data_IF_745376189032
#
_entry.id   IF_745376189032
#
_cell.length_a   1.000
_cell.length_b   1.000
_cell.length_c   1.000
_cell.angle_alpha   90.00
_cell.angle_beta   90.00
_cell.angle_gamma   90.00
#
_symmetry.space_group_name_H-M   'P 1'
#
loop_
_entity.id
_entity.type
_entity.pdbx_description
1 polymer ?
#
# COMPACT_ATOMS: atom_id res chain seq x y z
N UNK A 1 18.02 28.04 -15.23
CA UNK A 1 17.53 26.66 -14.18
C UNK A 1 16.43 26.57 -14.28
N UNK A 2 15.77 25.51 -14.73
CA UNK A 2 14.73 24.86 -14.70
C UNK A 2 14.34 24.88 -13.38
N UNK A 3 12.77 25.53 -13.09
CA UNK A 3 11.94 25.15 -11.90
C UNK A 3 11.81 23.84 -11.55
N UNK A 4 12.71 23.47 -10.22
CA UNK A 4 12.27 21.84 -9.73
C UNK A 4 11.12 21.17 -9.65
N UNK A 5 10.71 20.17 -10.07
CA UNK A 5 8.83 20.07 -9.97
C UNK A 5 8.18 19.74 -8.84
N UNK A 6 7.24 20.35 -8.51
CA UNK A 6 6.24 20.00 -7.66
C UNK A 6 5.13 19.20 -7.83
N UNK A 7 5.27 17.94 -6.92
CA UNK A 7 4.05 17.02 -7.01
C UNK A 7 3.41 16.81 -5.81
N UNK A 8 2.61 15.89 -5.84
CA UNK A 8 1.53 15.82 -4.83
C UNK A 8 0.86 14.42 -5.08
N UNK A 9 0.47 13.91 -3.79
CA UNK A 9 -0.63 12.76 -3.79
C UNK A 9 -1.98 13.81 -3.02
N UNK A 10 -2.79 13.43 -3.61
CA UNK A 10 -4.03 13.50 -3.55
C UNK A 10 -5.33 12.62 -3.18
N UNK A 11 -4.95 11.83 -1.95
CA UNK A 11 -5.85 10.70 -2.20
C UNK A 11 -7.62 11.40 -1.22
N UNK A 12 -8.16 10.77 -1.61
CA UNK A 12 -9.65 11.29 -0.87
C UNK A 12 -10.10 10.09 0.01
N UNK A 13 -9.60 10.70 1.32
CA UNK A 13 -10.38 9.90 2.90
C UNK A 13 -11.48 9.13 3.01
N UNK A 14 -12.23 8.23 2.03
CA UNK A 14 -13.13 7.98 2.16
C UNK A 14 -13.17 5.97 2.19
N UNK A 15 -12.02 5.58 2.81
CA UNK A 15 -11.10 4.40 3.42
C UNK A 15 -9.61 4.04 3.60
N UNK A 16 -9.53 3.00 3.76
CA UNK A 16 -8.02 2.57 3.59
C UNK A 16 -7.01 3.19 2.55
N UNK A 17 -5.61 3.27 2.46
CA UNK A 17 -4.84 3.36 1.42
C UNK A 17 -4.59 2.20 0.80
N UNK A 18 -5.66 2.29 -0.61
CA UNK A 18 -5.50 1.10 -1.78
C UNK A 18 -4.33 1.27 -2.01
N UNK A 19 -3.34 -0.10 -2.61
CA UNK A 19 -1.90 -0.51 -2.98
C UNK A 19 -2.28 0.37 -4.88
N UNK A 20 -3.18 0.82 -5.26
CA UNK A 20 -3.20 1.47 -6.47
C UNK A 20 -2.97 2.86 -6.04
N UNK A 21 -3.31 3.66 -4.70
CA UNK A 21 -2.92 4.78 -4.33
C UNK A 21 -1.63 4.86 -3.82
N UNK A 22 -1.11 3.86 -3.25
CA UNK A 22 -0.09 3.79 -2.60
C UNK A 22 1.23 3.43 -4.06
N UNK A 23 0.79 2.92 -5.23
CA UNK A 23 1.99 3.25 -6.08
C UNK A 23 1.46 4.70 -7.04
N UNK A 24 0.83 5.18 -6.88
CA UNK A 24 0.73 6.81 -7.22
C UNK A 24 1.45 7.32 -6.41
N UNK A 25 1.21 7.50 -5.11
CA UNK A 25 2.10 8.06 -4.23
C UNK A 25 3.67 7.34 -4.02
N UNK A 26 3.91 6.39 -4.57
CA UNK A 26 5.32 5.84 -4.62
C UNK A 26 5.68 6.85 -5.85
N UNK A 27 5.36 6.74 -7.25
CA UNK A 27 5.88 7.12 -8.41
C UNK A 27 5.85 8.90 -8.27
N UNK A 28 4.88 9.80 -7.72
CA UNK A 28 5.05 10.83 -7.10
C UNK A 28 6.15 11.21 -6.53
N UNK A 29 6.55 10.10 -5.09
CA UNK A 29 7.69 10.58 -4.24
C UNK A 29 9.11 10.22 -4.86
N UNK A 30 9.01 8.80 -5.97
CA UNK A 30 10.22 8.82 -6.59
C UNK A 30 10.33 9.55 -7.66
N UNK A 31 10.07 10.58 -8.39
CA UNK A 31 10.24 11.15 -9.26
C UNK A 31 10.70 12.82 -8.57
N UNK A 32 9.92 12.94 -7.88
CA UNK A 32 10.96 14.26 -6.47
C UNK A 32 11.68 13.87 -5.76
N UNK A 33 12.39 12.78 -5.24
CA UNK A 33 13.33 12.58 -4.53
C UNK A 33 14.17 12.66 -5.60
N UNK A 34 14.05 11.58 -6.85
CA UNK A 34 14.90 12.08 -8.30
C UNK A 34 15.24 13.32 -8.82
N UNK A 35 14.26 13.95 -8.62
CA UNK A 35 14.56 15.68 -9.07
C UNK A 35 15.00 16.49 -8.14
N UNK A 36 14.97 16.38 -7.14
CA UNK A 36 15.34 17.09 -6.35
C UNK A 36 13.88 17.95 -6.10
N UNK A 37 12.72 17.89 -6.07
CA UNK A 37 11.97 18.50 -6.30
C UNK A 37 10.93 18.41 -5.38
N UNK A 38 9.97 18.78 -5.11
CA UNK A 38 9.00 18.82 -3.78
C UNK A 38 8.07 17.75 -3.61
N UNK A 39 7.44 17.24 -2.49
CA UNK A 39 6.70 16.15 -2.64
C UNK A 39 5.57 16.65 -1.46
N UNK A 40 4.54 16.89 -1.92
CA UNK A 40 3.41 17.14 -1.06
C UNK A 40 2.32 16.29 -0.78
N UNK A 41 1.57 16.54 0.14
CA UNK A 41 0.43 15.87 0.46
C UNK A 41 -0.75 16.60 0.59
N UNK A 42 -2.72 16.36 0.02
CA UNK A 42 -3.63 16.77 0.19
C UNK A 42 -4.58 16.09 0.23
N UNK A 43 -5.38 16.12 1.39
CA UNK A 43 -6.45 15.16 1.47
C UNK A 43 -7.89 15.63 1.19
N UNK A 44 -8.48 15.17 0.33
CA UNK A 44 -9.46 15.28 -0.72
C UNK A 44 -10.70 15.17 -0.16
N UNK A 45 -10.78 15.81 1.02
CA UNK A 45 -12.21 15.56 2.05
C UNK A 45 -13.26 16.44 1.17
N UNK A 46 -13.86 16.59 0.30
CA UNK A 46 -14.67 17.38 0.01
C UNK A 46 -15.79 16.96 0.13
N UNK A 47 -15.68 15.85 -0.12
CA UNK A 47 -17.35 14.65 0.77
C UNK A 47 -17.16 14.33 2.16
N UNK A 48 -17.81 15.01 2.64
CA UNK A 48 -17.99 15.25 4.24
C UNK A 48 -18.75 14.15 4.96
N UNK A 49 -19.77 13.44 4.29
CA UNK A 49 -20.35 11.92 4.49
C UNK A 49 -19.49 10.74 4.43
N UNK A 50 -18.94 11.22 3.21
CA UNK A 50 -17.47 9.75 3.29
C UNK A 50 -16.25 9.80 3.67
N UNK A 51 -15.70 10.93 3.92
CA UNK A 51 -14.02 11.46 4.37
C UNK A 51 -14.54 11.57 5.93
N UNK A 52 -13.89 10.44 7.02
CA UNK A 52 -13.62 10.54 7.86
C UNK A 52 -11.94 10.08 8.86
N UNK A 53 -12.08 10.38 9.64
CA UNK A 53 -10.71 11.11 10.49
C UNK A 53 -10.40 9.47 10.51
N UNK A 54 -10.94 8.64 10.67
CA UNK A 54 -9.90 7.23 10.40
C UNK A 54 -9.32 6.72 9.11
N UNK A 55 -10.29 7.26 8.31
CA UNK A 55 -9.49 6.78 6.73
C UNK A 55 -8.33 8.15 6.36
N UNK A 56 -8.26 9.30 7.19
CA UNK A 56 -7.65 10.10 6.87
C UNK A 56 -5.85 9.76 7.93
N UNK A 57 -5.98 8.98 9.03
CA UNK A 57 -5.24 8.26 9.76
C UNK A 57 -5.08 7.00 8.71
N UNK A 58 -5.53 6.70 8.44
CA UNK A 58 -5.06 5.10 7.51
C UNK A 58 -4.50 5.61 6.42
N UNK A 59 -4.65 6.27 6.01
CA UNK A 59 -3.77 7.22 4.50
C UNK A 59 -2.37 7.54 5.73
N UNK A 60 -2.19 8.18 6.29
CA UNK A 60 -0.73 8.74 6.80
C UNK A 60 -0.53 7.47 7.55
N UNK A 61 -0.61 6.45 8.15
CA UNK A 61 -0.30 5.83 8.47
C UNK A 61 0.33 4.77 7.81
N UNK A 62 -0.72 4.58 6.58
CA UNK A 62 0.29 3.51 5.24
C UNK A 62 1.63 4.37 4.80
N UNK A 63 1.32 5.92 4.79
CA UNK A 63 2.36 6.40 4.13
C UNK A 63 3.78 6.14 5.02
N UNK A 64 3.54 6.39 6.01
CA UNK A 64 4.28 6.26 6.87
C UNK A 64 4.67 4.89 7.40
N UNK A 65 4.58 3.76 7.08
CA UNK A 65 4.65 2.56 7.33
C UNK A 65 5.51 2.36 5.96
N UNK A 66 5.00 2.65 4.50
CA UNK A 66 6.04 3.05 3.28
C UNK A 66 7.27 3.67 3.48
N UNK A 67 7.44 4.90 4.07
CA UNK A 67 8.80 5.01 4.29
C UNK A 67 8.15 6.55 3.47
N UNK A 68 7.22 6.47 2.56
CA UNK A 68 7.06 7.95 1.85
C UNK A 68 6.23 9.40 2.42
N UNK A 69 7.63 9.93 3.05
CA UNK A 69 7.29 11.29 3.75
C UNK A 69 7.20 12.29 2.47
N UNK A 70 6.50 13.17 3.07
CA UNK A 70 5.89 14.73 1.90
C UNK A 70 6.85 15.73 2.89
N UNK A 71 7.03 16.69 2.17
CA UNK A 71 7.12 17.84 2.60
C UNK A 71 6.42 19.11 2.86
N UNK A 72 6.71 19.64 4.06
CA UNK A 72 5.38 20.34 4.80
C UNK A 72 4.80 19.60 5.15
N UNK A 73 3.35 20.19 5.67
CA UNK A 73 1.92 20.07 6.35
C UNK A 73 1.25 19.19 5.19
N UNK A 74 0.41 18.23 5.57
CA UNK A 74 -0.86 18.17 5.13
C UNK A 74 -2.00 18.78 4.34
N UNK A 75 -2.53 19.48 3.27
CA UNK A 75 -3.41 20.04 3.21
C UNK A 75 -4.64 19.51 3.20
N UNK A 76 -5.67 19.84 3.75
CA UNK A 76 -7.03 19.62 3.95
C UNK A 76 -7.66 20.46 2.77
N UNK A 77 -8.48 20.18 2.26
CA UNK A 77 -9.22 20.31 0.72
C UNK A 77 -10.33 20.99 1.29
N UNK A 78 -11.27 21.08 2.31
CA UNK A 78 -12.66 21.33 2.76
C UNK A 78 -12.44 22.70 3.40
N UNK A 79 -10.95 22.68 4.06
CA UNK A 79 -10.64 24.03 4.82
C UNK A 79 -10.70 25.13 3.94
N UNK A 80 -10.30 24.77 2.43
CA UNK A 80 -10.06 25.71 1.26
C UNK A 80 -11.36 26.41 0.67
N UNK A 81 -12.82 25.70 0.89
CA UNK A 81 -13.72 26.16 0.01
C UNK A 81 -14.13 27.70 0.01
N UNK A 82 -13.40 28.30 0.81
CA UNK A 82 -13.81 29.68 0.63
C UNK A 82 -12.95 30.13 -0.36
N UNK A 83 -11.95 29.67 -0.67
CA UNK A 83 -11.08 30.20 -1.58
C UNK A 83 -11.42 29.51 -3.25
N UNK A 84 -11.80 27.98 -3.02
CA UNK A 84 -12.51 27.46 -4.37
C UNK A 84 -13.61 28.45 -5.10
N UNK A 85 -14.78 28.91 -4.05
CA UNK A 85 -15.88 30.30 -4.12
C UNK A 85 -14.79 31.19 -4.59
N UNK A 86 -14.45 31.76 -4.00
CA UNK A 86 -13.68 32.83 -4.98
C UNK A 86 -13.60 32.91 -5.88
N UNK A 87 -12.81 31.68 -6.48
CA UNK A 87 -12.26 31.55 -7.82
C UNK A 87 -13.22 31.46 -8.59
N UNK A 88 -14.47 30.81 -8.45
CA UNK A 88 -15.43 31.07 -8.96
C UNK A 88 -16.44 31.65 -9.66
N UNK A 89 -16.99 32.85 -7.95
CA UNK A 89 -17.31 33.68 -8.41
C UNK A 89 -16.73 34.85 -8.92
N UNK A 90 -15.00 34.51 -8.94
CA UNK A 90 -14.26 35.49 -10.26
C UNK A 90 -14.53 35.05 -11.76
N UNK A 91 -14.58 33.66 -12.16
CA UNK A 91 -14.59 33.18 -13.03
C UNK A 91 -16.07 33.76 -13.90
N UNK A 92 -17.33 33.78 -12.70
CA UNK A 92 -18.28 34.65 -13.05
C UNK A 92 -17.97 36.08 -13.79
N UNK A 93 -17.72 36.95 -12.66
CA UNK A 93 -17.32 38.17 -13.14
C UNK A 93 -16.54 38.53 -14.63
N UNK A 94 -15.94 37.49 -15.01
CA UNK A 94 -14.98 37.64 -16.43
C UNK A 94 -15.84 36.97 -17.14
N UNK A 95 -16.95 36.41 -17.08
CA UNK A 95 -17.98 35.69 -18.23
C UNK A 95 -16.96 34.50 -18.72
N UNK A 96 -16.31 33.60 -17.68
CA UNK A 96 -15.94 32.01 -18.14
C UNK A 96 -16.73 31.30 -17.12
N UNK A 97 -17.72 31.65 -16.35
CA UNK A 97 -18.40 30.76 -16.04
C UNK A 97 -19.79 31.75 -16.02
N UNK A 98 -21.05 31.27 -15.82
CA UNK A 98 -22.50 31.34 -15.36
C UNK A 98 -23.20 30.45 -14.84
N UNK A 99 -24.07 31.53 -14.15
CA UNK A 99 -25.44 31.00 -13.03
C UNK A 99 -26.38 29.65 -14.27
N UNK A 100 -26.44 28.99 -13.46
CA UNK A 100 -27.96 27.65 -13.98
C UNK A 100 -28.68 27.47 -13.16
N UNK A 101 -29.99 27.85 -13.45
CA UNK A 101 -31.07 27.67 -12.64
C UNK A 101 -31.75 26.50 -13.07
N UNK A 102 -31.53 25.57 -13.99
CA UNK A 102 -32.17 24.33 -14.41
C UNK A 102 -32.05 23.87 -13.13
N UNK A 103 -33.80 23.07 -13.08
CA UNK A 103 -34.19 22.31 -11.84
C UNK A 103 -33.54 21.05 -12.57
N UNK A 104 -33.55 19.77 -11.34
CA UNK A 104 -33.48 18.46 -11.09
C UNK A 104 -34.24 17.86 -12.09
N UNK A 105 -35.88 18.49 -11.89
CA UNK A 105 -36.75 17.64 -13.07
C UNK A 105 -36.15 17.65 -14.41
N UNK A 106 -36.00 18.62 -14.92
CA UNK A 106 -35.65 19.60 -16.16
C UNK A 106 -34.41 18.36 -16.63
N UNK A 107 -33.48 18.95 -15.75
CA UNK A 107 -32.06 18.21 -16.00
C UNK A 107 -32.18 16.39 -16.38
N UNK A 108 -32.77 15.95 -15.74
CA UNK A 108 -33.92 14.20 -15.75
C UNK A 108 -34.49 14.26 -16.93
N UNK A 109 -35.67 15.23 -17.19
CA UNK A 109 -36.01 15.18 -18.63
C UNK A 109 -34.93 15.13 -19.66
N UNK A 110 -34.44 16.18 -19.22
CA UNK A 110 -33.44 16.22 -20.80
C UNK A 110 -32.83 15.20 -20.86
N UNK A 111 -32.11 14.20 -20.05
CA UNK A 111 -31.59 13.06 -19.88
C UNK A 111 -32.14 11.89 -20.91
N UNK A 112 -33.08 12.01 -19.80
CA UNK A 112 -34.02 11.21 -20.88
C UNK A 112 -34.68 11.39 -22.53
N UNK A 113 -34.47 12.51 -22.59
CA UNK A 113 -35.29 13.16 -24.19
C UNK A 113 -34.16 12.81 -25.06
N UNK A 114 -32.47 13.19 -24.08
CA UNK A 114 -31.33 13.01 -24.98
C UNK A 114 -30.98 11.07 -24.98
N UNK A 115 -31.44 10.34 -24.02
CA UNK A 115 -31.25 8.67 -24.21
C UNK A 115 -32.56 8.49 -25.30
N UNK A 116 -33.51 8.89 -25.57
CA UNK A 116 -34.54 8.22 -26.48
C UNK A 116 -34.27 8.73 -27.35
N UNK A 117 -33.65 10.12 -27.74
CA UNK A 117 -33.22 10.14 -29.22
C UNK A 117 -31.37 9.51 -29.61
N UNK A 118 -30.78 8.66 -28.67
CA UNK A 118 -29.55 8.06 -28.65
C UNK A 118 -28.63 9.10 -28.64
N UNK A 119 -28.92 9.76 -28.03
CA UNK A 119 -27.39 11.34 -27.97
C UNK A 119 -26.81 10.95 -26.58
N UNK A 120 -25.90 11.64 -26.85
CA UNK A 120 -25.37 11.52 -24.95
C UNK A 120 -25.82 12.17 -24.27
N UNK A 121 -25.44 11.44 -23.46
CA UNK A 121 -26.25 12.49 -22.14
C UNK A 121 -25.51 13.50 -21.05
N UNK A 122 -26.08 14.41 -21.79
CA UNK A 122 -24.66 15.53 -21.09
C UNK A 122 -25.69 16.83 -21.02
N UNK A 123 -25.28 17.98 -19.98
CA UNK A 123 -26.20 19.54 -20.03
C UNK A 123 -25.57 19.41 -21.67
N UNK A 124 -26.97 20.76 -21.67
CA UNK A 124 -27.04 21.09 -23.49
C UNK A 124 -26.92 22.36 -23.25
N UNK A 125 -26.71 23.06 -22.52
CA UNK A 125 -26.15 24.67 -22.54
C UNK A 125 -27.64 24.98 -22.23
N UNK A 126 -28.49 24.95 -22.04
CA UNK A 126 -29.54 25.61 -22.06
C UNK A 126 -29.41 26.67 -21.32
N UNK A 127 -28.74 27.27 -20.04
CA UNK A 127 -28.52 28.50 -19.51
C UNK A 127 -27.19 29.45 -19.64
N UNK A 128 -26.88 28.56 -20.50
CA UNK A 128 -25.38 29.67 -20.88
C UNK A 128 -25.22 31.10 -21.67
N UNK A 129 -26.57 31.12 -22.61
CA UNK A 129 -26.28 32.56 -22.73
C UNK A 129 -27.74 32.92 -22.43
N UNK A 130 -28.46 32.60 -21.57
CA UNK A 130 -29.46 32.66 -21.39
C UNK A 130 -29.59 33.98 -20.15
N UNK A 131 -30.40 35.21 -19.96
CA UNK A 131 -30.67 35.88 -18.88
C UNK A 131 -32.14 35.10 -17.72
N UNK A 132 -31.81 35.16 -16.58
CA UNK A 132 -32.85 34.45 -15.95
C UNK A 132 -33.52 36.13 -15.93
N UNK A 133 -34.84 35.53 -15.49
CA UNK A 133 -35.83 36.30 -15.41
C UNK A 133 -35.89 36.68 -13.58
N UNK A 134 -36.17 38.09 -13.17
CA UNK A 134 -36.26 38.33 -11.65
C UNK A 134 -36.49 37.07 -10.79
N UNK A 135 -37.81 36.27 -11.24
CA UNK A 135 -38.51 34.92 -10.16
C UNK A 135 -37.26 33.72 -10.75
N UNK A 136 -36.63 33.74 -11.55
CA UNK A 136 -35.46 32.70 -12.25
C UNK A 136 -34.33 33.18 -11.06
N UNK A 137 -33.83 34.11 -11.10
CA UNK A 137 -32.66 34.85 -10.53
C UNK A 137 -32.85 34.57 -8.85
N UNK A 138 -34.12 34.67 -8.04
CA UNK A 138 -34.24 34.36 -6.99
C UNK A 138 -33.99 32.86 -6.40
N UNK A 139 -34.10 31.93 -7.30
CA UNK A 139 -34.09 30.33 -7.04
C UNK A 139 -32.47 29.70 -7.08
N UNK A 140 -32.73 29.22 -6.14
CA UNK A 140 -31.01 28.27 -6.52
C UNK A 140 -30.50 28.26 -8.03
N UNK A 141 -29.16 28.38 -7.79
CA UNK A 141 -28.53 27.71 -9.13
C UNK A 141 -27.43 27.35 -8.79
N UNK A 142 -26.73 26.61 -9.63
CA UNK A 142 -25.34 26.01 -9.61
C UNK A 142 -24.54 27.21 -10.51
N UNK A 143 -22.95 27.20 -10.22
CA UNK A 143 -21.73 28.11 -11.11
C UNK A 143 -21.48 26.71 -12.28
N UNK A 144 -21.80 27.25 -13.59
CA UNK A 144 -21.34 25.95 -14.49
C UNK A 144 -19.64 26.77 -15.12
N UNK A 145 -18.96 26.24 -15.70
CA UNK A 145 -17.75 26.85 -16.35
C UNK A 145 -18.59 26.82 -18.35
N UNK A 146 -17.94 27.78 -18.28
CA UNK A 146 -18.41 28.18 -20.09
C UNK A 146 -17.10 27.53 -20.97
N UNK A 147 -17.39 25.95 -20.99
CA UNK A 147 -16.23 25.16 -21.34
C UNK A 147 -15.98 25.72 -23.69
N UNK A 148 -14.97 25.25 -24.11
CA UNK A 148 -15.27 25.23 -25.39
C UNK A 148 -15.76 24.46 -26.07
N UNK A 149 -16.61 24.93 -27.34
CA UNK A 149 -17.35 24.04 -27.37
C UNK A 149 -16.89 23.42 -29.05
N UNK A 150 -16.16 23.92 -29.49
CA UNK A 150 -15.05 23.88 -30.84
C UNK A 150 -13.54 23.46 -30.50
N UNK A 151 -13.36 22.64 -31.42
CA UNK A 151 -12.37 22.28 -31.72
C UNK A 151 -11.52 20.98 -30.43
N UNK A 152 -10.42 21.12 -30.40
CA UNK A 152 -9.95 20.03 -29.38
C UNK A 152 -8.88 20.15 -28.21
N UNK A 153 -9.66 19.49 -26.98
CA UNK A 153 -8.88 19.32 -25.78
C UNK A 153 -7.94 18.24 -25.67
N UNK A 154 -6.41 18.86 -26.17
CA UNK A 154 -5.09 17.80 -25.82
C UNK A 154 -4.25 17.90 -24.77
N UNK A 155 -4.18 16.50 -23.75
CA UNK A 155 -3.47 16.25 -22.75
C UNK A 155 -2.46 15.68 -23.30
N UNK A 156 -1.46 16.14 -23.03
CA UNK A 156 0.38 15.97 -23.55
C UNK A 156 0.75 15.54 -21.87
N UNK A 157 0.38 13.93 -22.30
CA UNK A 157 0.32 13.32 -21.08
C UNK A 157 2.06 12.03 -21.44
N UNK A 158 2.93 12.38 -20.52
CA UNK A 158 3.91 11.99 -20.31
C UNK A 158 3.96 10.16 -20.40
N UNK A 159 3.01 9.65 -19.95
CA UNK A 159 3.17 7.95 -20.18
C UNK A 159 2.40 7.68 -21.12
N UNK A 160 0.93 8.16 -21.62
CA UNK A 160 0.31 7.51 -22.87
C UNK A 160 0.57 8.17 -23.70
N UNK A 161 1.38 9.40 -24.00
CA UNK A 161 1.25 10.53 -25.22
C UNK A 161 0.30 11.23 -24.85
N UNK A 162 0.00 11.97 -26.80
CA UNK A 162 -1.31 12.89 -26.93
C UNK A 162 -2.74 11.92 -26.91
N UNK A 163 -3.42 12.54 -26.05
CA UNK A 163 -4.79 11.95 -25.79
C UNK A 163 -6.04 13.37 -26.09
N UNK A 164 -6.47 13.22 -27.05
CA UNK A 164 -7.58 14.12 -28.33
C UNK A 164 -8.66 13.88 -27.36
N UNK A 165 -9.68 15.25 -27.12
CA UNK A 165 -10.41 15.23 -26.71
C UNK A 165 -11.73 16.01 -27.59
N UNK A 166 -12.71 15.57 -28.39
CA UNK A 166 -13.24 16.45 -28.91
C UNK A 166 -14.12 17.22 -27.83
N UNK A 167 -13.88 19.36 -27.91
CA UNK A 167 -14.55 19.82 -27.15
C UNK A 167 -16.26 19.92 -27.33
N UNK A 168 -16.74 19.53 -28.59
CA UNK A 168 -18.06 18.89 -28.55
C UNK A 168 -18.72 17.93 -27.58
N UNK A 169 -17.65 17.17 -26.75
CA UNK A 169 -18.03 15.82 -26.45
C UNK A 169 -17.81 16.30 -24.88
N UNK A 170 -17.95 17.51 -24.34
CA UNK A 170 -17.32 18.10 -23.56
C UNK A 170 -18.61 19.06 -23.17
N UNK A 171 -18.98 18.68 -21.83
CA UNK A 171 -20.09 19.43 -21.46
C UNK A 171 -19.57 20.46 -20.05
N UNK A 172 -20.38 21.86 -20.20
CA UNK A 172 -20.28 22.83 -19.22
C UNK A 172 -20.49 22.26 -17.69
N UNK A 173 -19.34 22.06 -17.23
CA UNK A 173 -19.60 21.42 -16.38
C UNK A 173 -20.02 21.97 -14.87
N UNK A 174 -20.07 22.02 -13.46
CA UNK A 174 -20.60 22.19 -12.56
C UNK A 174 -19.52 22.36 -11.75
N UNK A 175 -19.24 23.72 -11.03
CA UNK A 175 -18.07 24.09 -10.63
C UNK A 175 -18.73 24.58 -9.24
N UNK A 176 -19.41 24.94 -8.84
CA UNK A 176 -20.14 25.55 -7.39
C UNK A 176 -21.69 24.45 -8.03
N UNK A 177 -21.73 23.97 -6.33
CA UNK A 177 -23.25 23.31 -6.78
C UNK A 177 -23.86 24.92 -5.70
N UNK A 178 -25.26 24.34 -5.73
CA UNK A 178 -26.61 25.03 -5.46
C UNK A 178 -26.09 25.82 -4.05
N UNK A 179 -25.60 25.26 -3.27
CA UNK A 179 -25.63 25.32 -1.47
C UNK A 179 -24.25 26.36 -1.35
N UNK A 180 -23.04 26.43 -2.78
CA UNK A 180 -22.02 27.27 -2.28
C UNK A 180 -20.79 25.94 -2.53
N UNK A 181 -21.10 24.68 -2.46
CA UNK A 181 -19.68 23.89 -1.73
C UNK A 181 -19.00 23.81 -3.49
N UNK A 182 -18.01 23.82 -3.57
CA UNK A 182 -17.52 23.07 -4.82
C UNK A 182 -17.42 21.59 -5.07
N UNK A 183 -17.06 21.49 -6.40
CA UNK A 183 -16.57 20.33 -7.00
C UNK A 183 -15.39 19.57 -6.87
N UNK A 184 -15.55 18.56 -7.14
CA UNK A 184 -13.95 17.97 -7.67
C UNK A 184 -13.71 18.45 -8.36
N UNK A 185 -13.61 19.05 -9.61
CA UNK A 185 -13.07 19.56 -10.68
C UNK A 185 -12.72 20.61 -10.65
N UNK A 186 -13.41 21.67 -9.84
CA UNK A 186 -12.45 22.99 -9.11
C UNK A 186 -11.54 22.87 -8.32
N UNK A 187 -11.58 22.76 -6.98
CA UNK A 187 -11.22 22.40 -6.19
C UNK A 187 -9.77 21.75 -6.17
N UNK A 188 -9.54 20.46 -7.31
CA UNK A 188 -8.87 19.88 -7.59
C UNK A 188 -7.50 21.14 -8.40
N UNK A 189 -8.03 21.77 -9.58
CA UNK A 189 -7.62 22.74 -10.00
C UNK A 189 -7.11 23.90 -9.27
N UNK A 190 -7.88 24.64 -8.47
CA UNK A 190 -7.41 25.70 -7.68
C UNK A 190 -6.49 25.21 -6.64
N UNK A 191 -6.62 24.22 -5.88
CA UNK A 191 -5.63 23.88 -4.64
C UNK A 191 -4.18 23.45 -5.76
N UNK A 192 -4.20 22.90 -7.05
CA UNK A 192 -3.15 22.48 -7.60
C UNK A 192 -2.41 23.99 -7.89
N UNK A 193 -3.16 24.62 -8.63
CA UNK A 193 -2.81 25.98 -9.09
C UNK A 193 -2.37 27.08 -7.94
N UNK A 194 -2.63 26.75 -6.43
CA UNK A 194 -2.22 27.66 -5.03
C UNK A 194 -1.00 26.83 -4.52
N UNK A 195 -0.83 25.41 -4.29
CA UNK A 195 -0.27 24.60 -4.43
C UNK A 195 1.00 24.59 -5.17
N UNK A 196 1.78 25.18 -6.32
CA UNK A 196 2.23 25.28 -7.55
C UNK A 196 2.51 24.38 -7.58
N UNK A 197 1.95 22.98 -7.76
CA UNK A 197 1.89 21.86 -8.74
C UNK A 197 2.14 22.15 -10.02
N UNK A 198 3.55 21.67 -10.59
CA UNK A 198 3.86 21.13 -12.11
C UNK A 198 3.53 20.13 -12.33
N UNK A 199 3.40 19.02 -11.80
CA UNK A 199 3.29 17.72 -12.69
C UNK A 199 2.02 16.95 -11.65
N UNK A 200 1.38 16.23 -12.45
CA UNK A 200 0.15 15.41 -12.27
C UNK A 200 0.07 14.34 -12.13
N UNK A 201 1.01 13.39 -11.72
CA UNK A 201 1.11 11.73 -11.88
C UNK A 201 -0.36 11.27 -10.92
N UNK A 202 -1.01 10.59 -11.66
CA UNK A 202 -2.27 9.92 -11.12
C UNK A 202 -2.94 8.62 -11.81
N UNK A 203 -3.83 7.89 -11.34
CA UNK A 203 -4.47 6.81 -12.46
C UNK A 203 -5.01 7.10 -13.24
N UNK A 204 -5.00 5.94 -14.23
CA UNK A 204 -5.51 6.80 -15.80
C UNK A 204 -7.04 6.32 -15.37
N UNK A 205 -7.92 6.15 -14.62
CA UNK A 205 -8.97 6.47 -14.34
C UNK A 205 -9.55 7.82 -14.29
N UNK A 206 -8.56 8.88 -14.46
CA UNK A 206 -8.63 10.17 -13.89
C UNK A 206 -8.40 10.97 -15.92
N UNK A 207 -7.83 9.94 -16.56
CA UNK A 207 -7.59 10.81 -18.05
C UNK A 207 -8.88 12.08 -18.29
N UNK A 208 -10.15 11.14 -18.42
CA UNK A 208 -11.35 11.97 -18.81
C UNK A 208 -11.09 13.12 -17.91
N UNK A 209 -10.89 13.20 -16.66
CA UNK A 209 -11.14 14.47 -15.96
C UNK A 209 -10.03 15.74 -16.28
N UNK A 210 -9.00 14.87 -17.09
CA UNK A 210 -7.87 16.29 -17.46
C UNK A 210 -8.43 16.87 -18.11
N UNK A 211 -9.08 16.56 -19.31
CA UNK A 211 -9.42 17.35 -20.50
C UNK A 211 -10.36 18.48 -19.93
N UNK A 212 -11.04 18.29 -19.15
CA UNK A 212 -12.02 19.28 -18.42
C UNK A 212 -11.17 19.88 -17.58
N UNK A 213 -10.32 19.73 -16.89
CA UNK A 213 -9.74 20.48 -15.63
C UNK A 213 -8.38 21.49 -16.50
N UNK A 214 -8.09 21.14 -17.90
CA UNK A 214 -7.47 21.80 -18.96
C UNK A 214 -8.25 23.24 -18.89
N UNK A 215 -9.45 23.08 -19.24
CA UNK A 215 -10.60 23.85 -19.76
C UNK A 215 -10.17 24.84 -18.18
N UNK A 216 -10.42 24.16 -16.85
CA UNK A 216 -10.89 25.01 -15.82
C UNK A 216 -9.43 26.16 -15.47
N UNK A 217 -8.41 25.16 -16.02
CA UNK A 217 -6.95 26.07 -15.79
C UNK A 217 -6.71 27.02 -17.05
N UNK A 218 -7.34 27.20 -18.13
CA UNK A 218 -7.26 27.78 -19.12
C UNK A 218 -8.06 28.98 -18.71
N UNK A 219 -9.65 28.87 -17.73
CA UNK A 219 -10.10 30.11 -17.65
C UNK A 219 -9.69 30.64 -16.35
N UNK A 220 -9.07 30.24 -15.42
CA UNK A 220 -8.13 30.62 -14.19
C UNK A 220 -6.88 31.77 -14.37
N UNK A 221 -6.45 31.34 -15.68
CA UNK A 221 -5.41 31.85 -16.72
C UNK A 221 -4.15 30.81 -15.71
N UNK A 222 -3.78 30.01 -15.30
CA UNK A 222 -3.02 29.42 -14.72
C UNK A 222 -2.06 28.41 -15.46
N UNK A 223 -0.93 28.05 -15.05
CA UNK A 223 -0.44 27.32 -15.84
C UNK A 223 -0.67 25.78 -15.86
N UNK A 224 -0.92 25.07 -16.71
CA UNK A 224 -1.08 23.85 -17.15
C UNK A 224 0.21 22.66 -16.60
N UNK A 225 -0.34 22.39 -15.89
CA UNK A 225 1.06 20.77 -14.83
C UNK A 225 1.00 20.39 -16.24
N UNK A 226 2.36 19.39 -16.45
CA UNK A 226 2.76 18.07 -16.35
C UNK A 226 1.99 17.04 -16.53
N UNK A 227 1.46 16.21 -16.89
CA UNK A 227 -0.05 15.07 -16.75
C UNK A 227 1.00 14.09 -16.42
N UNK A 228 0.72 12.76 -15.98
CA UNK A 228 1.35 11.83 -16.45
C UNK A 228 0.45 10.20 -16.16
N UNK A 229 -0.63 9.59 -16.37
CA UNK A 229 -1.74 9.08 -15.90
C UNK A 229 -1.69 7.20 -16.17
N UNK A 230 -1.24 6.61 -14.85
CA UNK A 230 -0.83 5.43 -14.25
C UNK A 230 -1.64 4.25 -14.99
N UNK A 231 -1.09 3.41 -15.60
CA UNK A 231 -2.18 2.36 -16.14
C UNK A 231 -2.93 1.53 -14.75
N UNK A 232 -3.53 1.26 -15.00
CA UNK A 232 -4.09 0.27 -13.52
C UNK A 232 -3.38 -1.09 -13.19
N UNK A 233 -3.82 -1.49 -11.69
CA UNK A 233 -3.19 -2.82 -11.49
C UNK A 233 -4.45 -3.54 -11.54
N UNK A 234 -4.37 -4.66 -12.00
CA UNK A 234 -5.55 -5.77 -12.34
C UNK A 234 -5.15 -6.77 -11.22
N UNK A 235 -5.91 -7.46 -10.67
CA UNK A 235 -5.72 -8.96 -10.00
C UNK A 235 -5.01 -9.82 -11.01
N UNK A 236 -4.70 -11.23 -10.02
CA UNK A 236 -4.09 -12.66 -10.82
C UNK A 236 -4.66 -13.26 -12.03
N UNK A 237 -6.19 -12.92 -12.03
CA UNK A 237 -6.72 -13.35 -13.58
C UNK A 237 -7.09 -12.40 -14.35
N UNK A 238 -6.19 -10.81 -14.52
CA UNK A 238 -6.15 -10.03 -15.13
C UNK A 238 -7.80 -9.07 -15.05
N UNK A 239 -8.75 -9.32 -14.35
CA UNK A 239 -9.77 -8.08 -14.02
C UNK A 239 -9.06 -6.84 -12.94
N UNK A 240 -9.79 -5.95 -13.22
CA UNK A 240 -9.36 -4.88 -12.14
C UNK A 240 -9.51 -5.46 -11.01
N UNK A 241 -8.36 -4.81 -10.57
CA UNK A 241 -7.95 -5.76 -8.70
C UNK A 241 -9.25 -5.24 -8.36
N UNK A 242 -9.92 -5.74 -6.98
CA UNK A 242 -10.90 -5.88 -6.44
C UNK A 242 -11.05 -6.48 -4.87
N UNK A 243 -12.01 -6.29 -3.88
CA UNK A 243 -11.94 -7.35 -2.79
C UNK A 243 -12.20 -8.62 -3.15
N UNK A 244 -12.25 -9.07 -3.91
CA UNK A 244 -12.19 -10.66 -4.67
C UNK A 244 -10.62 -11.12 -4.76
N UNK A 245 -9.84 -10.68 -4.86
CA UNK A 245 -8.71 -11.18 -5.21
C UNK A 245 -7.57 -10.72 -4.03
N UNK A 246 -8.48 -10.10 -2.87
CA UNK A 246 -7.65 -10.50 -1.71
C UNK A 246 -7.30 -9.20 -1.07
N UNK A 247 -6.48 -8.73 -0.68
CA UNK A 247 -6.06 -7.24 0.59
C UNK A 247 -5.87 -6.46 -0.38
N UNK A 248 -6.60 -5.44 -0.20
CA UNK A 248 -6.23 -4.18 -1.26
C UNK A 248 -5.49 -2.84 -0.52
N UNK A 249 -5.50 -3.06 1.02
CA UNK A 249 -5.06 -1.77 1.62
C UNK A 249 -3.97 -2.06 1.59
N UNK A 250 -2.91 -1.01 2.06
CA UNK A 250 -1.28 -0.95 2.35
C UNK A 250 -1.61 -1.98 3.92
N UNK A 251 -2.01 -1.51 5.01
CA UNK A 251 -2.04 -1.92 6.30
C UNK A 251 -2.37 -3.86 5.81
N UNK A 252 -3.19 -3.95 5.21
CA UNK A 252 -3.20 -5.84 5.30
C UNK A 252 -1.95 -6.08 4.47
N UNK A 253 -1.30 -5.80 3.53
CA UNK A 253 -0.20 -6.31 3.34
C UNK A 253 0.92 -6.16 4.84
N UNK A 254 1.07 -5.21 4.98
CA UNK A 254 1.60 -5.13 6.41
C UNK A 254 1.56 -6.11 7.74
N UNK A 255 0.28 -6.44 7.59
CA UNK A 255 -0.45 -7.27 8.38
C UNK A 255 -0.20 -8.93 8.27
N UNK A 256 -0.14 -8.82 6.99
CA UNK A 256 0.18 -9.99 6.42
C UNK A 256 1.80 -10.58 6.36
N UNK A 257 2.76 -9.30 6.85
CA UNK A 257 4.11 -9.26 7.24
C UNK A 257 4.71 -9.40 6.50
N UNK A 258 4.47 -8.15 5.00
CA UNK A 258 5.59 -7.48 4.22
C UNK A 258 6.21 -6.80 4.58
N UNK A 259 7.43 -6.52 4.21
CA UNK A 259 8.48 -5.45 4.84
C UNK A 259 7.73 -4.24 3.65
N UNK A 260 7.70 -2.92 4.16
CA UNK A 260 7.96 -2.08 3.51
C UNK A 260 9.15 -1.75 2.19
N UNK A 261 10.08 -2.02 2.33
CA UNK A 261 11.25 -2.31 1.46
C UNK A 261 10.27 -2.95 0.36
N UNK A 262 10.03 -4.69 0.48
CA UNK A 262 9.63 -5.24 -0.63
C UNK A 262 8.12 -4.38 -0.88
N UNK A 263 7.29 -3.90 -0.27
CA UNK A 263 5.97 -3.28 -0.68
C UNK A 263 6.58 -1.87 -2.00
N UNK A 264 7.54 -1.05 -1.67
CA UNK A 264 8.17 -0.08 -2.41
C UNK A 264 8.89 -0.96 -3.50
N UNK A 265 9.40 -1.98 -3.74
CA UNK A 265 10.06 -2.46 -5.24
C UNK A 265 8.85 -2.90 -5.28
N UNK A 266 7.79 -4.09 -4.72
CA UNK A 266 7.12 -4.91 -5.59
C UNK A 266 6.23 -3.82 -6.31
N UNK A 267 5.36 -2.34 -5.96
CA UNK A 267 4.51 -1.66 -6.83
C UNK A 267 5.75 -0.69 -7.51
N UNK A 268 6.53 -0.51 -7.58
CA UNK A 268 7.28 0.03 -8.47
C UNK A 268 7.11 -0.68 -10.05
N UNK A 269 7.64 -2.17 -9.61
CA UNK A 269 7.70 -3.36 -10.80
C UNK A 269 6.08 -3.57 -11.24
N UNK A 270 5.22 -2.95 -10.69
CA UNK A 270 3.72 -2.89 -11.06
C UNK A 270 3.76 -1.81 -12.02
N UNK A 271 4.29 -1.39 -13.32
CA UNK A 271 4.44 -0.24 -13.85
C UNK A 271 5.54 0.37 -14.35
N UNK A 272 6.77 0.24 -13.65
CA UNK A 272 7.88 0.70 -14.01
C UNK A 272 9.32 -0.28 -13.90
N UNK A 273 10.31 -0.24 -15.45
CA UNK A 273 11.48 -0.81 -14.87
C UNK A 273 12.39 -0.37 -15.66
N UNK A 274 13.70 -0.73 -14.89
CA UNK A 274 14.84 -1.12 -15.27
C UNK A 274 15.57 -2.36 -15.52
N UNK A 275 15.54 -1.90 -16.87
CA UNK A 275 16.02 -3.32 -17.69
C UNK A 275 15.15 -4.84 -17.02
N UNK A 276 16.09 -5.61 -16.74
CA UNK A 276 15.87 -7.12 -16.17
C UNK A 276 15.56 -7.24 -14.75
N UNK A 277 16.23 -5.93 -13.94
CA UNK A 277 16.30 -5.57 -12.93
C UNK A 277 15.12 -6.08 -12.35
N UNK A 278 14.80 -7.22 -10.97
CA UNK A 278 13.73 -7.39 -10.00
C UNK A 278 13.86 -6.81 -8.88
N UNK A 279 15.17 -6.72 -8.35
CA UNK A 279 15.13 -6.08 -6.79
C UNK A 279 16.64 -4.83 -6.63
N UNK A 280 15.50 -3.75 -6.73
CA UNK A 280 15.15 -2.67 -7.01
C UNK A 280 15.28 -1.78 -5.06
N UNK A 281 16.49 -1.65 -4.45
CA UNK A 281 16.69 -0.76 -3.55
C UNK A 281 15.93 0.35 -3.43
N UNK A 282 15.33 0.87 -2.55
CA UNK A 282 14.92 2.56 -2.55
C UNK A 282 16.04 3.41 -3.30
N UNK A 283 16.92 3.54 -2.10
CA UNK A 283 18.54 4.23 -3.18
C UNK A 283 18.46 4.35 -4.63
N UNK A 284 18.71 2.98 -4.87
CA UNK A 284 18.48 2.83 -6.56
C UNK A 284 17.26 3.37 -6.90
N UNK A 285 16.54 2.58 -6.75
CA UNK A 285 14.99 3.33 -7.33
C UNK A 285 15.00 4.85 -7.35
N UNK A 286 15.27 5.66 -6.80
CA UNK A 286 15.30 6.97 -6.27
C UNK A 286 16.25 7.84 -7.96
N UNK A 287 17.60 6.92 -7.91
CA UNK A 287 18.82 7.02 -8.67
C UNK A 287 18.50 7.09 -10.16
N UNK A 288 17.30 5.90 -10.70
CA UNK A 288 17.01 5.34 -11.99
C UNK A 288 15.69 5.80 -12.13
N UNK A 289 14.74 6.58 -11.28
CA UNK A 289 13.27 6.09 -11.82
C UNK A 289 12.94 8.06 -12.40
N UNK A 290 12.22 7.39 -13.51
CA UNK A 290 11.91 8.53 -14.55
C UNK A 290 10.36 8.03 -15.22
N UNK A 291 9.89 8.64 -15.70
CA UNK A 291 8.61 8.92 -15.97
C UNK A 291 8.47 8.13 -17.99
N UNK A 292 9.19 8.25 -18.24
CA UNK A 292 9.24 7.80 -19.36
C UNK A 292 9.32 6.49 -19.30
N UNK A 293 10.20 5.80 -18.46
CA UNK A 293 9.91 3.92 -18.69
C UNK A 293 9.09 3.54 -17.56
N UNK A 294 7.82 4.44 -17.48
CA UNK A 294 6.52 3.52 -17.36
C UNK A 294 5.97 3.19 -18.30
N UNK A 295 5.48 2.40 -17.58
CA UNK A 295 4.72 1.03 -18.47
C UNK A 295 3.20 1.78 -19.20
N UNK A 296 2.54 1.53 -20.40
CA UNK A 296 1.90 2.30 -20.94
C UNK A 296 0.02 0.95 -20.49
N UNK A 297 0.77 0.21 -20.22
CA UNK A 297 0.03 -1.56 -20.59
C UNK A 297 -0.88 -1.31 -18.80
N UNK A 298 -1.71 -2.14 -18.30
CA UNK A 298 -2.09 -2.50 -16.76
C UNK A 298 -1.20 -3.72 -16.68
N UNK A 299 -0.68 -3.19 -15.20
CA UNK A 299 0.00 -4.15 -14.44
C UNK A 299 -0.60 -5.26 -13.81
N UNK A 300 -0.45 -6.59 -13.62
CA UNK A 300 -0.98 -7.81 -12.82
C UNK A 300 -0.33 -8.06 -11.71
N UNK A 301 -0.97 -8.25 -10.92
CA UNK A 301 -0.53 -8.87 -9.20
C UNK A 301 -0.08 -10.41 -9.68
N UNK A 302 1.03 -10.82 -8.96
CA UNK A 302 1.65 -11.70 -8.70
C UNK A 302 1.69 -12.39 -7.41
N UNK A 303 1.58 -12.64 -6.82
CA UNK A 303 1.74 -12.89 -5.31
C UNK A 303 2.77 -13.98 -5.08
N UNK A 304 2.87 -14.52 -5.59
CA UNK A 304 4.51 -15.69 -5.76
C UNK A 304 5.56 -14.56 -5.93
N UNK A 305 5.60 -14.28 -6.78
CA UNK A 305 6.72 -13.27 -7.14
C UNK A 305 6.99 -12.18 -5.79
N UNK A 306 5.65 -11.70 -4.76
CA UNK A 306 5.63 -10.66 -4.12
C UNK A 306 6.63 -11.41 -3.07
N UNK A 307 6.14 -13.12 -2.32
CA UNK A 307 6.41 -13.82 -1.27
C UNK A 307 7.60 -13.63 -1.98
N UNK A 308 7.99 -13.93 -3.03
CA UNK A 308 9.17 -14.50 -3.17
C UNK A 308 10.50 -13.32 -2.79
N UNK A 309 9.99 -11.66 -3.48
CA UNK A 309 10.74 -10.90 -2.81
C UNK A 309 10.90 -10.69 -1.52
N UNK A 310 9.72 -10.74 -1.04
CA UNK A 310 9.85 -10.10 0.65
C UNK A 310 10.77 -11.18 1.16
N UNK A 311 10.81 -12.63 0.71
CA UNK A 311 11.80 -13.70 1.49
C UNK A 311 13.45 -13.34 1.37
N UNK A 312 13.68 -12.16 -0.19
CA UNK A 312 14.47 -11.67 -0.30
C UNK A 312 15.28 -10.62 0.61
N UNK A 313 14.21 -9.67 1.31
CA UNK A 313 14.46 -8.66 2.07
C UNK A 313 14.49 -9.13 3.61
N UNK A 314 13.82 -9.69 4.07
CA UNK A 314 13.89 -10.83 4.78
C UNK A 314 15.43 -11.33 5.20
N UNK A 315 15.94 -11.88 4.46
CA UNK A 315 17.15 -12.30 4.23
C UNK A 315 18.58 -11.01 4.70
N UNK A 316 18.10 -9.99 3.51
CA UNK A 316 18.91 -9.02 3.29
C UNK A 316 19.03 -8.11 4.41
N UNK A 317 17.65 -8.11 5.25
CA UNK A 317 17.61 -6.94 6.52
C UNK A 317 18.46 -7.26 7.83
N UNK A 318 19.38 -6.71 8.43
CA UNK A 318 20.13 -6.91 9.65
C UNK A 318 19.51 -7.55 10.83
N UNK A 319 19.97 -8.31 11.79
CA UNK A 319 19.34 -9.02 12.74
C UNK A 319 18.55 -7.81 13.35
N UNK A 320 19.43 -7.29 13.99
CA UNK A 320 18.45 -6.03 14.65
C UNK A 320 17.44 -5.31 14.30
N UNK A 321 17.37 -5.05 12.86
CA UNK A 321 16.67 -4.20 12.56
C UNK A 321 15.07 -5.61 12.21
N UNK A 322 15.05 -6.20 12.10
CA UNK A 322 14.20 -7.45 12.28
C UNK A 322 13.50 -8.00 12.99
N UNK A 323 14.32 -8.13 14.42
CA UNK A 323 14.01 -8.14 15.51
C UNK A 323 12.97 -6.87 16.21
N UNK A 324 13.46 -5.12 15.53
CA UNK A 324 12.19 -4.38 15.56
C UNK A 324 11.14 -4.77 15.31
N UNK A 325 11.16 -5.29 14.08
CA UNK A 325 9.87 -5.46 12.89
C UNK A 325 9.25 -6.64 13.62
N UNK A 326 9.70 -7.67 13.96
CA UNK A 326 9.37 -8.67 14.68
C UNK A 326 8.43 -8.18 16.02
N UNK A 327 9.24 -7.31 16.81
CA UNK A 327 8.33 -6.64 17.90
C UNK A 327 7.63 -5.79 17.52
N UNK A 328 7.46 -4.96 16.10
CA UNK A 328 6.33 -4.35 16.10
C UNK A 328 5.16 -5.02 15.63
N UNK A 329 5.49 -5.42 14.86
CA UNK A 329 4.02 -7.41 14.26
C UNK A 329 3.78 -7.81 15.37
N UNK A 330 4.13 -8.26 15.98
CA UNK A 330 3.63 -8.43 17.65
C UNK A 330 2.69 -7.74 18.21
N UNK A 331 3.83 -6.61 18.40
CA UNK A 331 2.86 -5.30 19.40
C UNK A 331 1.44 -5.08 18.80
N UNK A 332 1.19 -5.42 17.17
CA UNK A 332 -0.37 -4.64 16.88
C UNK A 332 -1.63 -6.16 16.59
N UNK A 333 -0.79 -7.61 17.01
CA UNK A 333 -1.61 -8.81 17.21
C UNK A 333 -2.55 -8.31 18.13
N UNK A 334 -3.79 -8.75 18.33
CA UNK A 334 -5.20 -8.89 19.25
C UNK A 334 -4.89 -10.08 19.68
N UNK A 335 -5.06 -9.99 20.87
CA UNK A 335 -4.79 -9.30 22.20
C UNK A 335 -2.77 -9.20 21.51
N UNK A 336 -2.34 -7.93 21.91
CA UNK A 336 -0.78 -7.46 21.73
C UNK A 336 0.10 -8.68 22.06
N UNK A 337 0.86 -8.73 22.03
CA UNK A 337 2.02 -9.72 22.07
C UNK A 337 3.14 -8.97 22.62
N UNK A 338 3.74 -8.46 23.80
CA UNK A 338 4.94 -8.39 23.82
C UNK A 338 6.10 -8.89 24.49
N UNK A 339 7.21 -9.04 24.02
CA UNK A 339 8.25 -9.77 24.12
C UNK A 339 9.23 -9.67 25.42
N UNK A 340 9.00 -10.92 26.36
CA UNK A 340 10.40 -10.64 27.69
C UNK A 340 11.30 -10.15 27.04
N UNK A 341 12.40 -9.65 27.78
CA UNK A 341 13.98 -9.07 27.62
C UNK A 341 14.25 -10.36 27.24
N UNK A 342 14.13 -11.81 28.10
CA UNK A 342 14.83 -12.74 27.43
C UNK A 342 14.21 -13.60 26.43
N UNK A 343 13.09 -13.64 25.89
CA UNK A 343 12.67 -13.95 24.70
C UNK A 343 12.95 -13.06 23.37
N UNK A 344 13.40 -11.93 23.03
CA UNK A 344 14.21 -10.94 22.62
C UNK A 344 15.65 -11.12 22.25
N UNK A 345 15.90 -11.57 23.23
CA UNK A 345 17.37 -12.08 23.43
C UNK A 345 17.77 -13.37 22.52
N UNK A 346 16.82 -14.19 22.72
CA UNK A 346 16.54 -15.53 21.73
C UNK A 346 16.16 -15.53 20.61
N UNK A 347 15.48 -14.29 20.46
CA UNK A 347 15.14 -13.91 18.65
C UNK A 347 16.13 -13.36 18.26
N UNK A 348 16.79 -12.60 18.62
CA UNK A 348 17.84 -11.91 18.28
C UNK A 348 19.12 -13.14 17.59
N UNK A 349 19.13 -13.86 18.82
CA UNK A 349 20.31 -14.90 18.99
C UNK A 349 19.84 -15.74 17.82
N UNK A 350 18.45 -16.10 17.67
CA UNK A 350 17.88 -17.20 16.20
C UNK A 350 17.89 -16.83 14.94
N UNK A 351 17.92 -15.57 14.95
CA UNK A 351 17.50 -14.34 13.94
C UNK A 351 18.35 -15.02 12.08
N UNK A 352 19.39 -15.01 12.43
CA UNK A 352 20.16 -15.87 11.13
C UNK A 352 19.52 -17.31 10.48
N UNK A 353 19.22 -18.01 11.72
CA UNK A 353 18.57 -19.30 11.27
C UNK A 353 17.31 -19.27 10.50
N UNK A 354 16.53 -18.30 11.33
CA UNK A 354 15.08 -18.03 11.22
C UNK A 354 14.49 -17.46 9.93
N UNK A 355 15.36 -16.72 9.77
CA UNK A 355 15.25 -15.61 8.68
C UNK A 355 15.59 -16.30 6.56
N UNK A 356 16.37 -17.62 6.91
CA UNK A 356 16.77 -18.22 5.82
C UNK A 356 15.44 -18.62 5.02
N UNK A 357 14.40 -18.98 6.26
CA UNK A 357 13.07 -20.30 5.70
C UNK A 357 12.03 -19.55 5.62
N UNK A 358 12.33 -17.87 6.60
CA UNK A 358 10.82 -17.32 6.17
C UNK A 358 10.63 -16.53 4.69
N UNK A 359 9.20 -16.20 4.30
CA UNK A 359 8.95 -15.33 3.55
C UNK A 359 7.78 -13.95 3.98
N UNK A 360 7.86 -14.30 4.85
CA UNK A 360 6.76 -13.20 5.62
C UNK A 360 7.57 -13.13 7.27
N UNK A 361 7.16 -11.95 7.81
CA UNK A 361 7.11 -11.85 9.24
C UNK A 361 6.12 -12.63 9.86
N UNK A 362 5.33 -13.33 9.36
CA UNK A 362 3.98 -13.85 9.91
C UNK A 362 4.60 -15.61 10.34
N UNK A 363 5.45 -15.83 9.13
CA UNK A 363 6.39 -17.47 8.96
C UNK A 363 7.59 -17.23 9.63
N UNK A 364 8.78 -15.79 9.90
CA UNK A 364 8.93 -16.00 10.59
C UNK A 364 9.25 -15.90 12.46
N UNK A 365 7.51 -15.62 13.27
CA UNK A 365 6.88 -15.31 13.99
C UNK A 365 6.52 -16.77 14.21
N UNK A 366 5.98 -17.12 13.64
CA UNK A 366 5.75 -19.13 13.57
C UNK A 366 6.90 -20.09 13.69
N UNK A 367 7.76 -19.39 13.76
CA UNK A 367 9.35 -20.18 13.63
C UNK A 367 9.98 -20.36 14.88
N UNK A 368 9.69 -18.78 15.05
CA UNK A 368 10.45 -18.26 16.56
C UNK A 368 9.39 -18.42 17.56
N UNK A 369 8.23 -19.22 17.76
CA UNK A 369 7.07 -18.82 18.67
C UNK A 369 7.75 -19.62 19.87
N UNK A 370 8.55 -21.03 19.80
CA UNK A 370 8.47 -21.53 20.62
C UNK A 370 10.07 -20.88 21.78
N UNK A 371 10.37 -19.75 21.30
CA UNK A 371 11.22 -19.19 22.03
C UNK A 371 10.65 -18.02 22.68
N UNK A 372 9.59 -17.65 22.68
CA UNK A 372 8.96 -16.44 23.41
C UNK A 372 8.46 -16.77 24.71
N UNK A 373 8.05 -17.87 25.13
CA UNK A 373 7.36 -18.45 26.67
C UNK A 373 8.54 -19.82 26.75
N UNK A 374 8.28 -19.79 28.19
CA UNK A 374 9.02 -20.74 28.99
C UNK A 374 8.51 -22.27 28.81
N UNK A 375 8.86 -23.13 29.83
CA UNK A 375 7.98 -24.46 29.65
C UNK A 375 8.01 -25.38 28.55
N UNK A 376 7.07 -26.84 28.70
CA UNK A 376 6.78 -27.22 27.94
C UNK A 376 5.96 -26.53 26.86
N UNK A 377 6.01 -27.11 25.69
CA UNK A 377 5.38 -26.68 24.65
C UNK A 377 4.10 -27.68 23.77
N UNK A 378 3.02 -27.16 23.66
CA UNK A 378 1.32 -27.51 23.45
C UNK A 378 2.32 -28.30 21.58
N UNK A 379 1.91 -29.08 21.54
CA UNK A 379 2.25 -30.42 20.45
C UNK A 379 1.57 -30.11 19.29
N UNK A 380 1.96 -29.64 18.23
CA UNK A 380 0.74 -29.51 16.75
C UNK A 380 0.54 -31.45 16.27
N UNK A 381 -0.30 -30.95 15.47
CA UNK A 381 -0.96 -32.49 15.05
C UNK A 381 0.18 -33.43 14.48
N UNK A 382 1.14 -32.92 13.72
CA UNK A 382 2.81 -33.41 13.24
C UNK A 382 3.59 -34.04 14.28
N UNK A 383 3.85 -32.57 15.09
CA UNK A 383 4.96 -33.46 16.18
C UNK A 383 4.06 -34.19 17.51
N UNK A 384 3.21 -34.00 17.58
CA UNK A 384 2.27 -35.52 18.34
C UNK A 384 2.40 -37.00 17.51
N UNK A 385 2.42 -37.05 16.22
CA UNK A 385 2.89 -38.30 15.91
C UNK A 385 4.58 -38.39 15.89
N UNK A 386 4.97 -37.82 16.40
CA UNK A 386 6.63 -37.90 16.39
C UNK A 386 6.50 -38.49 17.45
N UNK A 387 6.14 -38.24 18.63
CA UNK A 387 5.92 -38.50 20.58
C UNK A 387 4.95 -39.54 20.60
N UNK A 388 4.86 -40.81 19.88
CA UNK A 388 4.31 -41.85 19.95
C UNK A 388 5.36 -42.52 21.09
N UNK A 389 4.78 -43.88 21.89
CA UNK A 389 5.33 -44.26 22.97
C UNK A 389 6.96 -44.52 22.10
N UNK A 390 7.28 -44.85 21.00
CA UNK A 390 8.35 -45.09 20.60
C UNK A 390 9.62 -44.31 20.61
N UNK A 391 8.41 -43.17 20.35
CA UNK A 391 9.52 -41.79 19.53
C UNK A 391 9.78 -41.10 21.38
N UNK A 392 9.02 -41.21 22.36
CA UNK A 392 8.85 -40.59 23.96
C UNK A 392 10.04 -41.50 24.66
N UNK A 393 10.26 -42.91 24.29
CA UNK A 393 11.42 -43.63 24.75
C UNK A 393 12.41 -43.59 24.31
N UNK A 394 12.92 -43.17 22.74
CA UNK A 394 13.90 -42.60 22.06
C UNK A 394 14.23 -41.55 22.91
N UNK A 395 13.44 -40.57 22.80
CA UNK A 395 13.86 -39.19 23.91
C UNK A 395 14.43 -39.45 25.27
N UNK A 396 13.48 -40.56 25.71
CA UNK A 396 14.05 -40.78 27.45
C UNK A 396 15.62 -41.32 27.47
N UNK A 397 16.21 -42.43 26.02
CA UNK A 397 16.73 -42.98 26.06
C UNK A 397 18.44 -41.97 25.66
N UNK A 398 17.93 -41.06 24.89
CA UNK A 398 18.42 -39.69 24.64
C UNK A 398 19.30 -38.58 25.35
N UNK A 399 18.51 -38.72 26.57
CA UNK A 399 18.64 -37.30 27.32
C UNK A 399 19.56 -37.66 28.31
N UNK A 400 20.26 -39.24 28.93
CA UNK A 400 21.45 -38.73 29.71
C UNK A 400 22.89 -38.67 28.47
N UNK A 401 22.59 -38.46 27.31
CA UNK A 401 23.59 -38.31 26.78
C UNK A 401 24.35 -36.83 26.19
N UNK A 402 22.77 -36.35 26.07
CA UNK A 402 22.89 -34.38 26.25
C UNK A 402 23.31 -34.27 27.46
N UNK A 403 22.63 -34.43 28.42
CA UNK A 403 23.21 -34.16 30.23
C UNK A 403 24.25 -34.30 30.18
N UNK A 404 24.77 -35.31 29.69
CA UNK A 404 26.96 -35.29 30.05
C UNK A 404 27.61 -34.55 28.54
N UNK A 405 27.16 -33.71 28.15
CA UNK A 405 27.78 -33.14 26.89
C UNK A 405 28.25 -31.51 27.14
N UNK A 406 28.39 -31.15 27.09
CA UNK A 406 28.38 -29.26 26.43
C UNK A 406 27.45 -29.19 25.95
N UNK A 407 26.92 -27.54 26.39
CA UNK A 407 25.87 -27.29 26.21
C UNK A 407 25.85 -26.24 24.96
N UNK A 408 26.59 -27.12 23.93
CA UNK A 408 26.98 -26.27 22.14
C UNK A 408 26.25 -26.95 21.05
N UNK A 409 26.10 -26.15 20.13
CA UNK A 409 25.06 -26.98 19.00
C UNK A 409 25.60 -27.94 18.57
N UNK A 410 27.35 -27.92 17.94
CA UNK A 410 27.97 -29.27 17.23
C UNK A 410 28.24 -30.04 18.51
N UNK A 411 28.43 -30.14 19.71
CA UNK A 411 28.83 -30.87 20.84
C UNK A 411 27.39 -31.73 21.25
N UNK A 412 25.84 -30.90 21.04
CA UNK A 412 24.52 -31.95 21.43
C UNK A 412 24.10 -32.57 20.31
N UNK A 413 24.45 -32.18 18.88
CA UNK A 413 24.88 -33.10 17.62
C UNK A 413 25.45 -34.50 17.75
N UNK A 414 26.75 -34.03 18.50
CA UNK A 414 27.97 -34.99 18.00
C UNK A 414 27.50 -36.24 19.05
N UNK A 415 26.65 -36.13 20.48
CA UNK A 415 26.28 -36.65 21.21
C UNK A 415 25.02 -37.08 20.68
N UNK A 416 23.62 -36.85 19.88
CA UNK A 416 22.75 -37.45 19.87
C UNK A 416 23.23 -38.35 18.24
N UNK A 417 24.12 -37.64 17.53
CA UNK A 417 24.87 -39.06 16.65
C UNK A 417 25.21 -40.17 17.14
N UNK A 418 26.59 -40.09 18.52
CA UNK A 418 27.02 -41.00 19.24
C UNK A 418 25.99 -42.09 19.87
N UNK A 419 24.95 -41.69 20.43
CA UNK A 419 23.99 -42.12 20.67
C UNK A 419 23.16 -42.55 19.49
N UNK A 420 23.05 -42.29 18.63
CA UNK A 420 21.99 -43.07 17.53
C UNK A 420 22.90 -44.27 17.09
N UNK A 421 23.85 -44.21 16.62
CA UNK A 421 24.83 -45.26 16.45
C UNK A 421 24.87 -46.76 17.22
N UNK A 422 25.40 -45.98 18.50
CA UNK A 422 25.40 -47.13 19.60
C UNK A 422 23.52 -47.66 19.91
N UNK A 423 23.09 -47.17 19.55
CA UNK A 423 21.52 -48.14 19.65
C UNK A 423 20.60 -48.49 18.15
N UNK A 424 22.02 -48.52 17.16
CA UNK A 424 21.00 -48.67 15.81
C UNK A 424 20.54 -47.85 15.26
N UNK A 425 20.36 -46.87 15.86
CA UNK A 425 19.16 -45.53 15.33
C UNK A 425 19.64 -44.87 14.33
N UNK A 426 18.80 -44.50 13.30
CA UNK A 426 19.20 -43.42 12.80
C UNK A 426 19.19 -41.58 13.59
N UNK A 427 19.82 -41.20 13.07
CA UNK A 427 19.83 -39.81 13.63
C UNK A 427 18.61 -39.33 13.47
N UNK A 428 17.60 -39.14 12.78
CA UNK A 428 16.34 -38.35 11.91
C UNK A 428 15.54 -39.26 13.36
N UNK A 429 15.74 -40.42 13.52
CA UNK A 429 15.29 -41.54 14.73
C UNK A 429 15.04 -40.60 16.03
N UNK A 430 15.92 -40.07 16.73
CA UNK A 430 16.98 -39.47 17.67
C UNK A 430 16.34 -37.94 17.43
N UNK A 431 16.33 -37.14 16.57
CA UNK A 431 16.56 -35.90 16.30
C UNK A 431 14.73 -35.36 16.23
N UNK A 432 13.90 -36.10 15.57
CA UNK A 432 12.54 -36.08 15.53
C UNK A 432 11.97 -36.07 16.75
N UNK A 433 11.88 -36.95 17.58
CA UNK A 433 11.11 -36.65 19.01
C UNK A 433 11.82 -35.70 19.65
N UNK A 434 13.01 -35.27 19.64
CA UNK A 434 13.60 -34.09 20.56
C UNK A 434 13.66 -32.87 19.97
N UNK A 435 12.97 -32.79 18.36
CA UNK A 435 12.68 -31.59 18.09
C UNK A 435 11.25 -31.04 18.55
N UNK A 436 10.37 -32.22 18.65
CA UNK A 436 9.14 -32.32 18.76
C UNK A 436 8.51 -31.46 20.16
N UNK A 437 9.31 -32.40 20.84
CA UNK A 437 9.28 -31.95 22.73
C UNK A 437 10.10 -30.31 22.93
N UNK A 438 11.19 -30.28 22.15
CA UNK A 438 11.70 -28.62 21.92
C UNK A 438 10.38 -27.94 22.07
N UNK A 439 10.41 -27.98 20.59
CA UNK A 439 9.60 -26.60 19.54
C UNK A 439 7.88 -26.71 19.60
N UNK A 440 6.99 -28.05 20.11
CA UNK A 440 6.02 -28.32 19.71
C UNK A 440 5.67 -28.34 18.09
N UNK A 441 6.76 -28.50 17.34
CA UNK A 441 6.24 -28.75 15.97
C UNK A 441 7.38 -29.77 15.05
N UNK A 442 7.20 -30.49 14.07
CA UNK A 442 7.17 -31.60 13.59
C UNK A 442 9.12 -30.45 12.65
N UNK A 443 8.71 -29.74 12.43
CA UNK A 443 9.98 -29.01 11.79
C UNK A 443 10.63 -27.28 12.55
N UNK A 444 11.31 -27.14 12.58
CA UNK A 444 11.99 -25.97 13.21
C UNK A 444 13.96 -25.72 12.43
N UNK A 445 14.20 -24.57 12.96
CA UNK A 445 15.95 -24.36 12.19
C UNK A 445 16.21 -25.36 13.35
N UNK A 446 17.66 -25.07 12.61
CA UNK A 446 18.40 -26.46 12.73
C UNK A 446 18.39 -26.65 14.81
N UNK A 447 18.22 -27.75 15.06
CA UNK A 447 17.85 -28.28 16.52
C UNK A 447 18.84 -28.14 17.19
N UNK A 448 20.22 -28.52 17.34
CA UNK A 448 21.01 -28.64 18.24
C UNK A 448 21.12 -27.15 18.49
N UNK A 449 21.33 -26.54 17.60
CA UNK A 449 22.16 -24.93 17.34
C UNK A 449 20.36 -23.94 18.30
N UNK A 450 18.97 -24.33 18.41
CA UNK A 450 18.19 -24.19 19.11
C UNK A 450 17.95 -24.81 20.54
N UNK A 451 18.64 -25.95 21.18
CA UNK A 451 19.04 -26.47 22.02
C UNK A 451 20.08 -25.48 22.75
N UNK A 452 20.64 -25.49 21.70
CA UNK A 452 22.19 -24.58 22.17
C UNK A 452 21.69 -23.10 23.40
N UNK A 453 21.05 -22.68 22.17
CA UNK A 453 20.22 -21.25 22.46
C UNK A 453 19.33 -20.86 23.33
N UNK A 454 18.32 -22.05 23.69
CA UNK A 454 17.27 -22.26 25.10
C UNK A 454 17.91 -22.46 26.24
N UNK A 455 18.98 -22.69 25.90
CA UNK A 455 20.34 -23.45 27.20
C UNK A 455 19.73 -24.81 27.25
N UNK A 456 20.44 -24.93 28.84
CA UNK A 456 20.56 -26.24 28.83
C UNK A 456 19.01 -26.57 30.18
N UNK A 457 19.00 -25.69 31.13
CA UNK A 457 17.59 -25.89 31.58
C UNK A 457 16.57 -26.03 31.08
N UNK A 458 16.41 -24.79 30.30
CA UNK A 458 14.75 -24.84 29.43
C UNK A 458 15.04 -25.97 28.49
N UNK A 459 15.87 -26.24 27.84
CA UNK A 459 15.96 -27.65 26.59
C UNK A 459 15.31 -28.52 27.92
N UNK A 460 16.05 -28.88 28.86
CA UNK A 460 16.22 -30.11 29.32
C UNK A 460 14.61 -30.20 30.21
N UNK A 461 14.03 -29.16 30.43
CA UNK A 461 12.71 -28.95 31.01
C UNK A 461 11.43 -29.24 30.04
N UNK A 462 11.64 -28.94 29.00
CA UNK A 462 10.78 -29.30 27.96
C UNK A 462 10.99 -30.38 27.24
N UNK A 463 11.76 -31.06 27.16
CA UNK A 463 12.48 -32.44 26.58
C UNK A 463 11.55 -33.47 27.75
N UNK A 464 12.06 -33.18 29.03
CA UNK A 464 11.79 -34.21 30.32
C UNK A 464 10.35 -34.32 30.19
N UNK A 465 9.48 -33.17 29.82
CA UNK A 465 8.31 -33.52 29.89
C UNK A 465 7.63 -34.22 28.90
N UNK A 466 7.99 -34.53 27.89
CA UNK A 466 7.59 -35.59 26.64
C UNK A 466 8.53 -37.02 26.88
N UNK A 467 9.12 -37.32 27.66
CA UNK A 467 9.95 -38.34 27.68
C UNK A 467 9.45 -39.33 28.67
N UNK A 468 8.35 -39.19 29.86
CA UNK A 468 7.70 -40.18 30.47
C UNK A 468 6.60 -41.08 29.52
#
# INVERSE_FOLDING_TARGET
MSQKPVLRFAPSPTGMLHIGGARTALFNWLYARHTGGTFLLRIEDTDRERSTPEAVDAILNGMKWMGLDWDGEAVFQFARAARHREVAEKMLAEGKAYRCYATADELTQMREEQKAAGKPMRYDGRWRDRQPTSEEAAKPSVVRLKSRQEGETIVHDQVLGDVRFENSQLDDMVLLRSDGTPTYMLAVVVDDADMGITHVIRGADHLNNAARQIQIIEAMGAAIPVYGHLPLINGPDGAKLSKRHGALAVEAYRDMGYLPETMRNYLLRLGWSHGDDEIIPTAQAIAWFNLESIGKSAARMDYKKLDNLNGHYIRETANDQLVAEVTAFLARETPPRILSLTARQRLESAMTSLKERAKTLVELVQGADFLFTDGPRDLDAAADKLLTPEGRAALAKALPALEATDWTGPALEAAARTHAESTGLKLGQVAQPLRAALTGKASSPPLFEMLALLGREESLTRLRAYAA
#
